data_IF_489820653896
#
_entry.id   IF_489820653896
#
_cell.length_a   1.000
_cell.length_b   1.000
_cell.length_c   1.000
_cell.angle_alpha   90.00
_cell.angle_beta   90.00
_cell.angle_gamma   90.00
#
_symmetry.space_group_name_H-M   'P 1'
#
loop_
_entity.id
_entity.type
_entity.pdbx_description
1 polymer ?
#
# COMPACT_ATOMS: atom_id res chain seq x y z
N UNK A 1 1.57 7.84 -19.55
CA UNK A 1 1.85 7.49 -17.72
C UNK A 1 2.85 8.59 -18.19
N UNK A 2 2.15 9.80 -16.67
CA UNK A 2 3.72 10.33 -16.25
C UNK A 2 4.38 9.76 -15.36
N UNK A 3 5.95 9.88 -15.95
CA UNK A 3 6.94 9.58 -14.91
C UNK A 3 7.10 9.74 -13.30
N UNK A 4 6.44 8.16 -12.88
CA UNK A 4 6.83 8.80 -11.59
C UNK A 4 8.33 8.97 -10.90
N UNK A 5 8.27 10.22 -10.36
CA UNK A 5 9.42 10.64 -9.78
C UNK A 5 9.92 10.24 -8.65
N UNK A 6 8.88 9.47 -8.06
CA UNK A 6 9.33 8.50 -6.77
C UNK A 6 9.43 7.39 -7.04
N UNK A 7 10.29 6.25 -6.93
CA UNK A 7 10.47 5.10 -7.27
C UNK A 7 9.58 4.35 -5.63
N UNK A 8 9.00 5.01 -4.88
CA UNK A 8 8.55 4.36 -3.35
C UNK A 8 7.41 4.83 -3.28
N UNK A 9 6.49 4.03 -2.57
CA UNK A 9 5.19 4.04 -1.53
C UNK A 9 5.00 3.56 -0.87
N UNK A 10 4.10 4.08 0.25
CA UNK A 10 4.15 3.55 1.80
C UNK A 10 2.50 2.86 1.50
N UNK A 11 1.84 1.95 2.22
CA UNK A 11 0.84 1.76 2.19
C UNK A 11 0.29 0.79 3.98
N UNK A 12 -0.47 1.38 4.56
CA UNK A 12 -1.24 0.35 5.63
C UNK A 12 -2.68 0.68 5.51
N UNK A 13 -2.91 -0.91 6.67
CA UNK A 13 -4.43 -1.12 6.20
C UNK A 13 -4.49 -2.00 5.27
N UNK A 14 -3.53 -2.80 4.60
CA UNK A 14 -3.40 -3.77 3.40
C UNK A 14 -4.26 -4.74 3.61
N UNK A 15 -5.50 -5.11 2.72
CA UNK A 15 -6.21 -6.21 2.91
C UNK A 15 -6.43 -7.43 2.01
N UNK A 16 -5.24 -7.48 0.90
CA UNK A 16 -5.41 -8.39 0.07
C UNK A 16 -6.47 -7.62 -1.44
N UNK A 17 -7.27 -7.32 -1.09
CA UNK A 17 -8.43 -7.04 -2.19
C UNK A 17 -8.08 -6.51 -3.54
N UNK A 18 -7.11 -5.47 -2.79
CA UNK A 18 -6.63 -5.50 -4.89
C UNK A 18 -6.17 -5.92 -5.45
N UNK A 19 -5.05 -6.86 -4.88
CA UNK A 19 -4.24 -8.16 -5.64
C UNK A 19 -5.61 -9.09 -6.35
N UNK A 20 -6.38 -9.30 -5.57
CA UNK A 20 -8.05 -10.39 -5.42
C UNK A 20 -8.80 -9.93 -6.80
N UNK A 21 -8.82 -8.28 -6.54
CA UNK A 21 -10.60 -8.33 -6.91
C UNK A 21 -9.98 -7.62 -8.22
N UNK A 22 -8.46 -6.50 -8.59
CA UNK A 22 -8.29 -5.68 -9.68
C UNK A 22 -7.29 -7.00 -10.71
N UNK A 23 -7.77 -7.01 -11.93
CA UNK A 23 -7.03 -7.73 -12.70
C UNK A 23 -5.49 -7.71 -12.94
N UNK A 24 -5.33 -6.44 -13.12
CA UNK A 24 -4.14 -5.56 -13.19
C UNK A 24 -3.00 -5.65 -12.09
N UNK A 25 -3.36 -5.93 -11.33
CA UNK A 25 -2.55 -5.26 -9.74
C UNK A 25 -1.71 -6.20 -10.16
N UNK A 26 -2.01 -7.79 -10.60
CA UNK A 26 -1.11 -8.78 -10.82
C UNK A 26 0.23 -8.35 -11.49
N UNK A 27 -0.42 -7.59 -13.16
CA UNK A 27 0.73 -7.42 -13.64
C UNK A 27 1.15 -6.41 -13.42
N UNK A 28 0.95 -5.48 -12.47
CA UNK A 28 1.43 -3.93 -12.20
C UNK A 28 2.63 -4.14 -11.41
N UNK A 29 2.39 -5.10 -10.27
CA UNK A 29 3.28 -5.61 -8.79
C UNK A 29 4.46 -6.34 -9.82
N UNK A 30 4.53 -7.08 -10.75
CA UNK A 30 5.36 -7.94 -11.62
C UNK A 30 6.22 -6.42 -12.54
N UNK A 31 5.77 -5.61 -12.91
CA UNK A 31 6.37 -4.61 -13.54
C UNK A 31 6.95 -3.37 -12.63
N UNK A 32 6.25 -3.48 -11.05
CA UNK A 32 7.11 -2.65 -10.42
C UNK A 32 8.35 -3.22 -9.20
N UNK A 33 8.18 -4.48 -9.65
CA UNK A 33 9.61 -5.42 -9.50
C UNK A 33 10.44 -5.15 -9.73
N UNK A 34 10.68 -5.48 -11.73
CA UNK A 34 11.39 -5.06 -12.37
C UNK A 34 11.58 -3.46 -12.90
N UNK A 35 10.95 -2.85 -12.02
CA UNK A 35 11.38 -0.95 -12.10
C UNK A 35 11.94 -0.57 -10.63
N UNK A 36 12.78 -1.80 -9.64
CA UNK A 36 13.04 -1.63 -9.12
C UNK A 36 11.83 -0.44 -7.85
N UNK A 37 11.23 -1.12 -7.29
CA UNK A 37 10.15 0.13 -7.06
C UNK A 37 10.14 -0.50 -5.68
N UNK A 38 10.60 0.67 -4.29
CA UNK A 38 10.40 0.49 -3.06
C UNK A 38 8.88 0.58 -2.49
N UNK A 39 8.64 -0.89 -1.85
CA UNK A 39 7.30 -0.75 -1.06
C UNK A 39 7.56 -0.98 0.09
N UNK A 40 7.16 -0.31 1.06
CA UNK A 40 7.13 -0.81 2.92
C UNK A 40 5.47 -0.37 3.03
N UNK A 41 5.22 -2.07 3.70
CA UNK A 41 3.58 -2.18 3.52
C UNK A 41 3.10 -3.09 5.15
N UNK A 42 2.32 -2.11 5.60
CA UNK A 42 1.46 -2.90 6.71
C UNK A 42 0.36 -2.89 6.30
N UNK A 43 0.53 -4.64 7.34
CA UNK A 43 -0.70 -5.72 6.77
C UNK A 43 -1.13 -6.60 8.13
N UNK A 44 -2.48 -6.57 8.34
CA UNK A 44 -2.30 -7.74 9.62
C UNK A 44 -2.15 -9.42 8.96
N UNK A 45 -1.70 -9.49 10.50
CA UNK A 45 -0.81 -10.59 10.25
C UNK A 45 -1.88 -12.15 9.36
N UNK A 46 -2.98 -11.74 9.99
CA UNK A 46 -3.74 -12.89 8.88
C UNK A 46 -3.58 -13.22 7.29
N UNK A 47 -3.14 -11.96 6.61
CA UNK A 47 -2.63 -11.95 5.20
C UNK A 47 -1.20 -12.25 5.07
N UNK A 48 -0.57 -12.59 5.77
CA UNK A 48 1.46 -13.17 6.03
C UNK A 48 1.54 -14.05 4.74
N UNK A 49 0.53 -14.97 4.68
CA UNK A 49 0.63 -16.25 4.04
C UNK A 49 -0.11 -15.87 2.43
N UNK A 50 -0.65 -14.05 2.27
CA UNK A 50 -1.33 -14.05 0.65
C UNK A 50 -0.17 -13.52 -0.37
N UNK A 51 -0.40 -14.20 -1.33
CA UNK A 51 0.15 -14.10 -2.64
C UNK A 51 0.69 -12.65 -2.52
N UNK A 52 0.20 -11.49 -2.37
CA UNK A 52 0.67 -10.01 -2.39
C UNK A 52 1.67 -9.72 -1.53
N UNK A 53 2.30 -10.81 -0.41
CA UNK A 53 3.16 -10.40 0.45
C UNK A 53 4.07 -11.14 -0.12
N UNK A 54 4.39 -12.09 -1.08
CA UNK A 54 5.33 -12.61 -2.04
C UNK A 54 6.24 -11.80 -2.47
N UNK A 55 5.95 -10.62 -2.81
CA UNK A 55 7.01 -9.62 -3.58
C UNK A 55 8.14 -9.25 -2.87
N UNK A 56 9.33 -9.46 -3.73
CA UNK A 56 10.79 -9.42 -2.86
C UNK A 56 11.21 -8.05 -2.80
N UNK A 57 10.45 -7.39 -3.59
CA UNK A 57 10.98 -5.73 -3.57
C UNK A 57 10.36 -5.30 -2.72
N UNK A 58 9.18 -5.68 -2.01
CA UNK A 58 8.15 -4.73 -0.92
C UNK A 58 9.17 -5.64 -0.22
N UNK A 59 8.96 -4.52 0.97
CA UNK A 59 8.35 -5.02 2.67
C UNK A 59 7.03 -5.10 3.08
N UNK A 60 6.91 -6.23 4.09
CA UNK A 60 6.16 -6.20 4.78
C UNK A 60 6.38 -6.27 6.45
N UNK A 61 5.19 -5.03 6.99
CA UNK A 61 5.23 -5.35 8.52
C UNK A 61 4.12 -6.17 8.74
N UNK A 62 3.64 -6.05 9.95
CA UNK A 62 2.22 -7.08 10.51
C UNK A 62 2.28 -5.98 11.82
N UNK A 63 0.83 -5.91 11.93
CA UNK A 63 -0.09 -4.95 13.07
C UNK A 63 -1.45 -4.79 12.74
N UNK A 64 -1.80 -5.88 13.90
CA UNK A 64 -3.27 -6.40 13.83
C UNK A 64 -4.81 -5.53 14.40
N UNK A 65 -4.76 -4.51 13.14
CA UNK A 65 -5.86 -3.39 13.74
C UNK A 65 -6.66 -3.72 12.27
N UNK A 66 -7.99 -3.96 13.31
CA UNK A 66 -9.22 -3.73 12.13
C UNK A 66 -9.34 -2.77 11.19
N UNK A 67 -8.62 -2.47 9.76
CA UNK A 67 -9.03 -1.94 8.67
C UNK A 67 -10.02 -2.15 8.06
N UNK A 68 -10.96 -1.73 6.78
CA UNK A 68 -11.64 -2.22 5.78
C UNK A 68 -11.08 -1.28 4.67
N UNK A 69 -10.04 -0.22 5.08
CA UNK A 69 -9.49 0.40 3.87
C UNK A 69 -8.09 0.48 3.95
N UNK A 70 -7.57 0.28 2.62
CA UNK A 70 -5.91 0.69 2.87
C UNK A 70 -5.98 1.94 2.20
N UNK A 71 -5.13 2.70 2.89
CA UNK A 71 -4.53 4.09 2.29
C UNK A 71 -2.76 3.94 2.27
N UNK A 72 -2.54 3.98 0.71
CA UNK A 72 -1.48 3.95 0.22
C UNK A 72 -1.18 5.61 0.09
N UNK A 73 0.05 5.96 0.02
CA UNK A 73 0.73 6.94 0.23
C UNK A 73 1.90 7.43 -0.84
N UNK A 74 1.95 7.92 -1.75
CA UNK A 74 2.77 7.75 -3.37
C UNK A 74 3.00 9.22 -3.54
N UNK A 75 4.20 10.23 -3.29
CA UNK A 75 4.65 11.28 -3.81
C UNK A 75 3.74 12.81 -2.98
N UNK A 76 3.46 13.24 -3.89
CA UNK A 76 1.89 14.24 -3.16
C UNK A 76 0.86 13.43 -3.46
N UNK A 77 0.37 12.28 -3.09
CA UNK A 77 -0.81 11.84 -3.26
C UNK A 77 -0.83 10.67 -2.14
N UNK A 78 -2.48 10.90 -1.72
CA UNK A 78 -2.90 9.44 -0.99
C UNK A 78 -4.02 8.97 -1.47
N UNK A 79 -3.93 7.71 -1.97
CA UNK A 79 -4.86 6.63 -2.20
C UNK A 79 -5.77 6.25 -0.96
N UNK A 80 -6.69 6.05 -0.99
CA UNK A 80 -7.88 5.35 0.21
C UNK A 80 -8.25 4.58 -0.61
N UNK A 81 -8.48 3.12 -0.38
CA UNK A 81 -8.76 2.31 -0.92
C UNK A 81 -10.16 1.40 -0.07
N UNK A 82 -11.32 1.50 -0.73
CA UNK A 82 -12.49 0.82 0.21
C UNK A 82 -13.25 -0.35 -0.79
N UNK A 83 -12.49 -1.53 -1.20
CA UNK A 83 -12.79 -2.63 -2.13
C UNK A 83 -13.55 -3.86 -1.88
N UNK A 84 -14.44 -3.17 -1.26
CA UNK A 84 -15.79 -4.22 -0.73
C UNK A 84 -16.73 -4.50 -2.44
N UNK A 85 -17.69 -4.91 -1.59
CA UNK A 85 -19.02 -5.05 -2.84
C UNK A 85 -19.44 -3.83 -3.59
N UNK A 86 -19.18 -2.67 -2.77
CA UNK A 86 -19.07 -1.72 -3.59
C UNK A 86 -17.98 -1.06 -3.42
N UNK A 87 -17.08 -0.65 -4.35
CA UNK A 87 -15.70 -0.79 -4.12
C UNK A 87 -15.63 0.88 -4.23
N UNK A 88 -15.03 1.58 -3.60
CA UNK A 88 -14.67 3.46 -3.58
C UNK A 88 -13.36 3.60 -3.11
N UNK A 89 -12.56 4.79 -4.31
CA UNK A 89 -11.30 5.00 -4.13
C UNK A 89 -11.63 6.56 -4.20
N UNK A 90 -10.52 7.33 -2.83
CA UNK A 90 -10.04 8.56 -2.74
C UNK A 90 -9.05 8.87 -2.86
N UNK A 91 -8.99 9.49 -3.84
CA UNK A 91 -7.31 9.69 -4.46
C UNK A 91 -7.36 11.35 -3.95
N UNK A 92 -6.68 11.77 -3.24
CA UNK A 92 -6.21 12.85 -2.72
C UNK A 92 -4.85 13.66 -3.06
N UNK A 93 -4.52 14.26 -3.66
CA UNK A 93 -3.14 15.25 -4.60
C UNK A 93 -3.03 16.47 -3.48
N UNK A 94 -1.98 16.59 -2.53
CA UNK A 94 -2.13 17.49 -1.66
C UNK A 94 -0.38 16.80 -0.99
N UNK A 95 0.40 17.79 -0.47
CA UNK A 95 1.75 17.75 -0.19
C UNK A 95 1.42 17.75 1.11
N UNK A 96 0.68 18.87 1.59
CA UNK A 96 1.08 18.57 2.81
C UNK A 96 -0.13 17.50 3.75
N UNK A 97 -0.89 17.10 3.00
CA UNK A 97 -1.54 16.04 3.71
C UNK A 97 -0.76 14.56 3.59
N UNK A 98 -0.32 14.52 2.07
CA UNK A 98 0.79 13.42 1.71
C UNK A 98 1.70 12.99 3.40
N UNK A 99 2.51 14.45 3.29
CA UNK A 99 3.38 14.65 4.29
C UNK A 99 3.06 13.71 5.68
N UNK A 100 1.77 14.62 6.69
CA UNK A 100 0.91 14.03 7.55
C UNK A 100 1.02 12.68 7.64
N UNK A 101 -0.05 12.19 6.44
CA UNK A 101 -0.06 10.59 6.12
C UNK A 101 1.37 9.88 6.31
N UNK A 102 2.40 10.23 5.88
CA UNK A 102 3.39 9.73 5.55
C UNK A 102 4.12 9.75 7.22
N UNK A 103 4.01 10.64 7.57
CA UNK A 103 4.49 10.78 9.45
C UNK A 103 3.69 9.91 10.18
N UNK A 104 2.83 9.67 10.14
CA UNK A 104 1.39 8.79 10.69
C UNK A 104 2.30 7.39 10.45
N UNK A 105 2.49 7.19 9.19
CA UNK A 105 2.54 5.55 8.60
C UNK A 105 4.01 5.36 9.19
N UNK A 106 4.89 6.05 9.52
CA UNK A 106 5.99 6.06 9.81
C UNK A 106 6.15 5.83 11.72
N UNK A 107 5.78 6.38 11.89
CA UNK A 107 5.10 5.64 13.09
C UNK A 107 4.36 4.35 13.86
N UNK A 108 3.41 4.09 12.55
CA UNK A 108 2.71 2.48 12.68
C UNK A 108 4.02 1.71 12.36
N UNK A 109 4.88 2.40 11.71
CA UNK A 109 6.01 1.35 11.03
C UNK A 109 6.98 0.61 12.73
N UNK A 110 6.69 1.64 12.78
CA UNK A 110 7.90 1.33 14.06
C UNK A 110 7.47 0.27 15.17
N UNK A 111 6.38 0.42 15.34
CA UNK A 111 5.23 -0.33 16.24
C UNK A 111 4.87 -1.73 15.42
N UNK A 112 4.71 -1.85 14.12
CA UNK A 112 4.41 -3.06 13.27
C UNK A 112 5.87 -4.08 13.44
N UNK A 113 5.41 -5.33 13.39
CA UNK A 113 6.34 -6.02 13.95
C UNK A 113 6.90 -7.09 12.23
N UNK A 114 7.93 -7.17 12.43
CA UNK A 114 8.56 -7.76 10.63
C UNK A 114 8.07 -9.32 10.75
#
# INVERSE_FOLDING_TARGET
MGRIKNKSFCSFGATGRAYDILYEVKALAKELEKKNFEARIITNSKYQEHEMTKFKSFEFRYLDIKSEATTTIFGDKIGIHMLTQKPIIILIKNKEIAESYQNHFELLWRIAKE
#
